data_IF_752480184504
#
_entry.id   IF_752480184504
#
_cell.length_a   1.000
_cell.length_b   1.000
_cell.length_c   1.000
_cell.angle_alpha   90.00
_cell.angle_beta   90.00
_cell.angle_gamma   90.00
#
_symmetry.space_group_name_H-M   'P 1'
#
loop_
_entity.id
_entity.type
_entity.pdbx_description
1 polymer ?
#
# COMPACT_ATOMS: atom_id res chain seq x y z
N UNK A 1 -33.92 63.26 2.22
CA UNK A 1 -32.83 63.24 2.32
C UNK A 1 -31.93 62.39 3.21
N UNK A 2 -32.09 61.42 2.86
CA UNK A 2 -30.95 60.58 2.30
C UNK A 2 -29.89 60.68 3.23
N UNK A 3 -29.34 59.52 4.39
CA UNK A 3 -28.27 58.92 4.28
C UNK A 3 -27.86 57.54 5.63
N UNK A 4 -27.82 56.41 5.01
CA UNK A 4 -27.17 55.04 5.39
C UNK A 4 -26.20 55.26 5.38
N UNK A 5 -25.82 55.07 6.90
CA UNK A 5 -24.15 54.74 6.44
C UNK A 5 -23.93 53.21 6.97
N UNK A 6 -23.87 52.67 5.63
CA UNK A 6 -23.52 51.24 5.34
C UNK A 6 -22.16 50.65 6.12
N UNK A 7 -22.17 49.89 7.06
CA UNK A 7 -20.71 49.22 7.49
C UNK A 7 -20.86 47.71 6.74
N UNK A 8 -20.14 47.54 5.75
CA UNK A 8 -19.69 46.33 4.99
C UNK A 8 -18.67 45.87 6.08
N UNK A 9 -19.30 45.05 7.12
CA UNK A 9 -18.05 43.99 7.16
C UNK A 9 -17.81 42.90 6.54
N UNK A 10 -16.42 42.91 6.24
CA UNK A 10 -16.16 42.26 4.98
C UNK A 10 -15.69 40.69 6.30
N UNK A 11 -16.59 39.54 5.94
CA UNK A 11 -16.27 38.22 6.18
C UNK A 11 -14.69 37.80 5.57
N UNK A 12 -14.03 37.63 6.25
CA UNK A 12 -12.78 36.88 6.02
C UNK A 12 -12.96 35.57 6.48
N UNK A 13 -13.65 35.07 5.53
CA UNK A 13 -13.70 33.49 5.06
C UNK A 13 -11.85 32.75 5.74
N UNK A 14 -11.75 32.58 6.71
CA UNK A 14 -10.90 31.72 7.74
C UNK A 14 -11.26 30.25 6.87
N UNK A 15 -10.08 29.91 5.60
CA UNK A 15 -10.38 28.73 5.03
C UNK A 15 -9.95 28.00 6.11
N UNK A 16 -10.53 26.99 7.09
CA UNK A 16 -9.83 25.94 7.81
C UNK A 16 -9.02 25.33 6.78
N UNK A 17 -8.05 25.42 7.30
CA UNK A 17 -6.67 24.56 6.73
C UNK A 17 -7.01 22.96 7.19
N UNK A 18 -7.36 22.67 6.23
CA UNK A 18 -7.63 21.02 6.60
C UNK A 18 -6.56 20.01 6.14
N UNK A 19 -6.00 19.46 6.94
CA UNK A 19 -4.83 18.51 6.76
C UNK A 19 -4.97 17.95 5.39
N UNK A 20 -4.47 17.98 4.78
CA UNK A 20 -4.72 17.43 2.98
C UNK A 20 -4.20 15.79 3.71
N UNK A 21 -3.27 16.06 4.89
CA UNK A 21 -2.36 14.40 5.36
C UNK A 21 -3.37 13.72 5.94
N UNK A 22 -4.64 14.04 6.07
CA UNK A 22 -5.28 12.66 7.01
C UNK A 22 -6.29 11.55 6.20
N UNK A 23 -6.86 12.89 4.72
CA UNK A 23 -7.56 11.97 3.72
C UNK A 23 -6.66 11.34 2.64
N UNK A 24 -5.49 12.11 2.10
CA UNK A 24 -4.66 10.90 1.97
C UNK A 24 -3.89 9.86 2.16
N UNK A 25 -3.51 9.72 3.54
CA UNK A 25 -3.22 8.75 4.47
C UNK A 25 -4.47 7.79 4.08
N UNK A 26 -5.32 7.86 4.30
CA UNK A 26 -6.53 7.50 4.34
C UNK A 26 -6.66 6.26 3.27
N UNK A 27 -7.08 7.10 1.93
CA UNK A 27 -6.61 6.55 0.61
C UNK A 27 -5.53 5.38 0.04
N UNK A 28 -4.11 5.88 0.83
CA UNK A 28 -3.31 5.18 1.34
C UNK A 28 -3.11 3.73 1.67
N UNK A 29 -3.47 4.27 2.25
CA UNK A 29 -4.24 3.16 3.51
C UNK A 29 -4.57 1.46 2.73
N UNK A 30 -5.94 2.21 2.15
CA UNK A 30 -6.96 1.42 1.49
C UNK A 30 -5.94 0.68 0.20
N UNK A 31 -5.22 1.55 -0.32
CA UNK A 31 -4.38 0.78 -1.23
C UNK A 31 -3.73 0.02 -0.92
N UNK A 32 -3.01 0.00 -0.07
CA UNK A 32 -1.86 -0.66 0.59
C UNK A 32 -2.72 -2.13 0.90
N UNK A 33 -3.75 -2.20 1.74
CA UNK A 33 -4.52 -2.95 1.86
C UNK A 33 -5.19 -3.93 0.63
N UNK A 34 -5.49 -3.05 -0.20
CA UNK A 34 -5.47 -3.80 -1.60
C UNK A 34 -4.36 -4.22 -2.44
N UNK A 35 -3.23 -4.04 -2.26
CA UNK A 35 -1.65 -5.11 -2.52
C UNK A 35 -2.00 -6.13 -1.91
N UNK A 36 -2.04 -6.33 -0.18
CA UNK A 36 -2.20 -7.67 0.25
C UNK A 36 -3.48 -8.56 0.04
N UNK A 37 -4.89 -7.92 -0.72
CA UNK A 37 -5.59 -8.35 -0.96
C UNK A 37 -5.27 -9.64 -2.38
N UNK A 38 -4.35 -8.58 -3.41
CA UNK A 38 -3.58 -9.00 -4.61
C UNK A 38 -2.78 -10.29 -4.16
N UNK A 39 -2.25 -9.80 -3.54
CA UNK A 39 -0.87 -10.50 -2.62
C UNK A 39 -1.65 -12.13 -2.31
N UNK A 40 -2.69 -12.15 -1.73
CA UNK A 40 -3.42 -13.42 -1.18
C UNK A 40 -4.20 -14.43 -2.74
N UNK A 41 -4.78 -13.26 -3.67
CA UNK A 41 -5.44 -14.12 -4.70
C UNK A 41 -4.28 -14.11 -5.22
N UNK A 42 -3.19 -13.71 -5.53
CA UNK A 42 -1.87 -14.50 -6.43
C UNK A 42 -1.54 -15.74 -5.79
N UNK A 43 -1.18 -15.60 -4.43
CA UNK A 43 -0.83 -16.65 -3.51
C UNK A 43 -1.45 -17.79 -3.76
N UNK A 44 -2.96 -17.66 -3.58
CA UNK A 44 -3.69 -18.57 -3.59
C UNK A 44 -3.74 -19.61 -5.15
N UNK A 45 -3.76 -18.86 -6.14
CA UNK A 45 -4.08 -18.98 -7.91
C UNK A 45 -2.79 -19.34 -7.94
N UNK A 46 -1.60 -19.67 -7.58
CA UNK A 46 -0.25 -20.48 -8.05
C UNK A 46 0.56 -19.28 -9.40
N UNK A 47 -0.27 -18.22 -9.12
CA UNK A 47 0.24 -17.38 -10.24
C UNK A 47 1.05 -15.92 -9.65
N UNK A 48 2.41 -16.28 -9.90
CA UNK A 48 3.81 -16.12 -9.39
C UNK A 48 4.11 -14.68 -10.83
N UNK A 49 3.33 -14.64 -11.85
CA UNK A 49 3.66 -13.40 -12.27
C UNK A 49 2.76 -12.24 -11.49
N UNK A 50 1.86 -13.16 -11.29
CA UNK A 50 0.91 -11.36 -10.66
C UNK A 50 1.47 -11.39 -9.47
N UNK A 51 2.03 -12.23 -8.49
CA UNK A 51 2.54 -12.12 -7.61
C UNK A 51 4.26 -10.66 -7.80
N UNK A 52 4.36 -11.04 -8.28
CA UNK A 52 6.12 -10.40 -9.46
C UNK A 52 5.28 -8.75 -9.23
N UNK A 53 3.79 -8.70 -9.88
CA UNK A 53 3.79 -7.44 -10.39
C UNK A 53 3.54 -6.08 -9.18
N UNK A 54 3.18 -6.94 -7.50
CA UNK A 54 3.16 -6.51 -6.92
C UNK A 54 4.35 -5.79 -6.02
N UNK A 55 5.87 -6.12 -6.40
CA UNK A 55 7.05 -5.34 -6.14
C UNK A 55 7.92 -4.82 -7.27
N UNK A 56 8.42 -3.88 -6.62
CA UNK A 56 9.48 -3.14 -7.13
C UNK A 56 10.28 -3.89 -8.38
N UNK A 57 10.31 -3.08 -9.00
CA UNK A 57 11.53 -3.75 -10.53
C UNK A 57 12.84 -4.26 -9.55
N UNK A 58 13.12 -3.22 -8.94
CA UNK A 58 14.43 -3.54 -7.95
C UNK A 58 14.23 -3.97 -6.60
N UNK A 59 13.23 -4.81 -6.31
CA UNK A 59 13.17 -5.43 -4.92
C UNK A 59 14.11 -6.12 -4.19
N UNK A 60 14.46 -5.64 -3.26
CA UNK A 60 15.60 -6.99 -1.96
C UNK A 60 14.12 -7.64 -1.22
N UNK A 61 14.21 -8.51 -1.53
CA UNK A 61 13.28 -9.85 -1.13
C UNK A 61 13.96 -10.67 -0.46
N UNK A 62 13.78 -10.59 1.46
CA UNK A 62 14.48 -12.13 2.05
C UNK A 62 13.01 -13.34 2.25
N UNK A 63 13.35 -14.00 1.56
CA UNK A 63 12.42 -15.48 2.28
C UNK A 63 12.71 -16.21 2.92
N UNK A 64 11.94 -16.36 3.39
CA UNK A 64 12.01 -17.40 5.10
C UNK A 64 13.01 -18.16 5.25
N UNK A 65 13.52 -18.86 4.55
CA UNK A 65 14.89 -19.52 4.69
C UNK A 65 16.29 -18.96 4.55
N UNK A 66 15.85 -17.31 4.81
CA UNK A 66 16.93 -16.15 4.78
C UNK A 66 17.85 -15.87 3.16
N UNK A 67 16.97 -16.74 2.02
CA UNK A 67 17.62 -16.44 0.98
C UNK A 67 17.29 -14.52 0.26
N UNK A 68 18.25 -13.91 0.01
CA UNK A 68 18.53 -12.89 -0.60
C UNK A 68 18.03 -12.48 -1.95
N UNK A 69 17.04 -12.26 -2.23
CA UNK A 69 16.51 -11.95 -3.89
C UNK A 69 16.53 -11.06 -4.54
N UNK A 70 17.14 -10.48 -5.26
CA UNK A 70 17.46 -9.61 -5.69
C UNK A 70 17.12 -8.86 -6.97
N UNK A 71 15.83 -8.22 -7.09
CA UNK A 71 15.50 -7.76 -8.39
C UNK A 71 14.07 -8.66 -8.67
N UNK A 72 13.18 -8.35 -9.31
CA UNK A 72 11.72 -8.45 -9.47
C UNK A 72 12.32 -9.94 -10.30
N UNK A 73 13.20 -10.16 -11.42
CA UNK A 73 13.21 -11.57 -11.48
C UNK A 73 13.69 -12.28 -10.40
N UNK A 74 14.39 -12.29 -9.87
CA UNK A 74 15.21 -13.12 -8.68
C UNK A 74 13.54 -13.61 -8.12
N UNK A 75 12.78 -13.08 -7.71
CA UNK A 75 11.68 -12.97 -6.75
C UNK A 75 10.69 -14.15 -7.66
N UNK A 76 10.20 -13.68 -9.02
CA UNK A 76 9.27 -14.62 -9.40
C UNK A 76 10.12 -15.97 -9.59
N UNK A 77 11.13 -15.60 -9.89
CA UNK A 77 11.81 -17.25 -10.37
C UNK A 77 12.05 -18.33 -9.18
N UNK A 78 12.23 -17.71 -8.55
CA UNK A 78 12.73 -18.42 -6.80
C UNK A 78 10.75 -18.71 -6.73
N UNK A 79 9.64 -17.86 -6.62
CA UNK A 79 8.39 -17.84 -5.91
C UNK A 79 7.91 -19.26 -7.09
N UNK A 80 8.21 -19.34 -8.19
CA UNK A 80 7.75 -20.16 -9.57
C UNK A 80 8.01 -21.50 -9.11
N UNK A 81 9.23 -21.59 -8.67
CA UNK A 81 9.84 -22.76 -8.42
C UNK A 81 9.20 -22.91 -6.74
N UNK A 82 8.81 -22.42 -6.03
CA UNK A 82 8.62 -23.40 -5.07
C UNK A 82 6.80 -23.44 -5.00
N UNK A 83 5.72 -22.79 -5.47
CA UNK A 83 4.74 -22.54 -6.08
C UNK A 83 4.64 -24.23 -7.14
N UNK A 84 5.65 -24.44 -7.77
CA UNK A 84 5.56 -25.88 -8.57
C UNK A 84 6.27 -27.09 -7.52
N UNK A 85 6.44 -26.91 -6.26
CA UNK A 85 6.67 -27.96 -5.56
C UNK A 85 6.13 -27.63 -3.99
N UNK A 86 6.80 -27.32 -3.03
CA UNK A 86 7.01 -26.66 -1.90
C UNK A 86 5.42 -26.07 -1.45
N UNK A 87 4.81 -25.03 -1.83
CA UNK A 87 3.69 -24.47 -2.05
C UNK A 87 2.73 -24.62 -2.74
N UNK A 88 2.96 -25.82 -3.48
CA UNK A 88 1.58 -26.51 -4.72
C UNK A 88 0.15 -26.14 -4.36
N UNK A 89 0.23 -26.70 -2.39
CA UNK A 89 -1.14 -26.76 -1.83
C UNK A 89 -1.62 -25.76 -0.79
N UNK A 90 -0.57 -25.01 -0.71
CA UNK A 90 -0.45 -23.87 0.19
C UNK A 90 -1.63 -22.40 0.12
N UNK A 91 -2.15 -22.14 1.32
CA UNK A 91 -2.39 -21.13 1.23
C UNK A 91 -2.49 -19.98 2.55
N UNK A 92 -2.25 -18.87 1.68
CA UNK A 92 -1.67 -17.70 2.30
C UNK A 92 -3.42 -17.13 2.76
N UNK A 93 -3.30 -16.17 3.89
CA UNK A 93 -4.41 -15.43 4.31
C UNK A 93 -4.05 -14.15 4.94
N UNK A 94 -3.96 -12.65 4.46
CA UNK A 94 -3.94 -11.68 5.25
C UNK A 94 -5.11 -11.49 6.67
N UNK A 95 -4.56 -11.89 7.31
CA UNK A 95 -5.79 -11.23 9.13
C UNK A 95 -5.77 -9.84 9.75
N UNK A 96 -4.93 -9.46 9.06
CA UNK A 96 -4.58 -8.07 9.65
C UNK A 96 -3.28 -7.43 8.89
N UNK A 97 -3.46 -5.97 8.77
CA UNK A 97 -2.52 -5.17 7.90
C UNK A 97 -2.14 -4.05 8.39
N UNK A 98 -1.41 -3.59 9.53
CA UNK A 98 -1.18 -2.47 10.27
C UNK A 98 0.08 -1.50 9.04
N UNK A 99 -0.25 -0.75 9.53
CA UNK A 99 0.43 0.51 8.68
C UNK A 99 1.29 1.52 9.41
N UNK A 100 2.36 1.82 9.10
CA UNK A 100 2.79 3.06 9.69
C UNK A 100 3.85 3.86 8.78
N UNK A 101 3.36 5.10 8.84
CA UNK A 101 3.94 5.79 7.87
C UNK A 101 5.42 6.77 8.32
N UNK A 102 6.27 6.58 7.38
CA UNK A 102 7.38 7.35 7.79
C UNK A 102 7.68 8.49 6.84
N UNK A 103 7.36 8.92 6.05
CA UNK A 103 6.65 10.26 5.11
C UNK A 103 5.94 10.33 4.08
N UNK A 104 5.67 11.05 3.74
CA UNK A 104 4.49 10.90 3.09
C UNK A 104 4.03 10.17 1.91
N UNK A 105 5.26 9.64 1.51
CA UNK A 105 5.41 8.25 0.51
C UNK A 105 6.31 6.95 0.64
N UNK A 106 6.20 7.21 2.03
CA UNK A 106 6.94 5.82 2.57
C UNK A 106 5.89 5.24 3.90
N UNK A 107 5.27 3.93 3.50
CA UNK A 107 4.81 3.37 4.64
C UNK A 107 5.64 2.11 5.14
N UNK A 108 5.68 1.69 6.72
CA UNK A 108 6.15 0.39 6.62
C UNK A 108 4.84 0.03 6.88
N UNK A 109 4.61 -1.88 5.98
CA UNK A 109 3.38 -2.46 6.74
C UNK A 109 4.01 -3.81 7.64
N UNK A 110 3.27 -3.87 8.16
CA UNK A 110 3.00 -5.50 8.82
C UNK A 110 2.23 -6.32 8.57
N UNK A 111 2.51 -7.44 7.94
CA UNK A 111 1.15 -8.12 7.92
C UNK A 111 0.77 -9.71 8.23
N UNK A 112 0.09 -9.64 8.99
CA UNK A 112 -0.15 -11.38 9.83
C UNK A 112 -1.11 -12.38 9.07
#
# INVERSE_FOLDING_TARGET
>A
MKSLFGFAVGLILLSPLWPASAQDNAKDIEAIKQIESRWQEAWNSHDMKALASLVAEDVDFIAVAGTWLKGRKAFEEHHATRHAMQFKESVWEATDVEVKFLKSDIALVHVR
#
